data_IF_601442487278
#
_entry.id   IF_601442487278
#
_cell.length_a   1.000
_cell.length_b   1.000
_cell.length_c   1.000
_cell.angle_alpha   90.00
_cell.angle_beta   90.00
_cell.angle_gamma   90.00
#
_symmetry.space_group_name_H-M   'P 1'
#
loop_
_entity.id
_entity.type
_entity.pdbx_description
1 polymer ?
#
# COMPACT_ATOMS: atom_id res chain seq x y z
N UNK A 1 1.49 -59.86 -24.24
CA UNK A 1 0.88 -60.55 -22.76
C UNK A 1 2.34 -59.45 -21.91
N UNK A 2 1.45 -60.08 -21.04
CA UNK A 2 2.09 -58.92 -19.41
C UNK A 2 3.87 -59.42 -19.30
N UNK A 3 4.64 -58.33 -18.55
CA UNK A 3 4.38 -58.25 -17.14
C UNK A 3 5.15 -57.05 -16.80
N UNK A 4 5.47 -55.90 -16.10
CA UNK A 4 5.88 -55.50 -14.74
C UNK A 4 6.59 -56.00 -13.91
N UNK A 5 7.63 -55.24 -13.03
CA UNK A 5 7.56 -54.43 -11.93
C UNK A 5 8.67 -53.45 -12.31
N UNK A 6 8.60 -51.97 -11.68
CA UNK A 6 8.71 -51.17 -10.57
C UNK A 6 10.39 -50.95 -10.26
N UNK A 7 11.38 -50.03 -9.67
CA UNK A 7 11.67 -49.34 -8.88
C UNK A 7 12.70 -47.98 -9.05
N UNK A 8 12.07 -46.69 -8.99
CA UNK A 8 11.78 -46.09 -8.08
C UNK A 8 12.86 -45.79 -7.29
N UNK A 9 14.14 -45.07 -7.53
CA UNK A 9 14.69 -44.25 -5.99
C UNK A 9 14.68 -42.99 -6.36
N UNK A 10 14.47 -41.84 -5.64
CA UNK A 10 14.01 -40.55 -5.57
C UNK A 10 15.58 -40.34 -5.50
N UNK A 11 16.02 -39.43 -6.37
CA UNK A 11 17.11 -38.54 -5.98
C UNK A 11 16.43 -36.92 -6.20
N UNK A 12 15.60 -36.45 -5.30
CA UNK A 12 14.84 -35.06 -4.87
C UNK A 12 16.16 -34.19 -4.93
N UNK A 13 16.22 -33.85 -6.08
CA UNK A 13 16.42 -32.50 -6.57
C UNK A 13 15.73 -31.64 -5.85
N UNK A 14 16.34 -31.01 -5.03
CA UNK A 14 15.50 -29.86 -4.30
C UNK A 14 15.62 -28.55 -5.44
N UNK A 15 14.40 -28.41 -5.87
CA UNK A 15 13.78 -27.32 -6.93
C UNK A 15 14.30 -26.22 -6.30
N UNK A 16 15.76 -25.61 -6.31
CA UNK A 16 16.32 -24.36 -5.38
C UNK A 16 14.88 -22.97 -5.72
N UNK A 17 15.07 -22.82 -4.53
CA UNK A 17 14.50 -21.53 -4.05
C UNK A 17 15.03 -20.18 -4.89
N UNK A 18 14.43 -19.47 -4.77
CA UNK A 18 14.24 -17.87 -5.52
C UNK A 18 14.88 -17.95 -6.54
N UNK A 19 13.48 -17.71 -7.63
CA UNK A 19 13.78 -16.27 -8.20
C UNK A 19 12.98 -15.34 -7.27
N UNK A 20 13.95 -14.50 -6.60
CA UNK A 20 13.39 -13.00 -6.10
C UNK A 20 12.10 -12.68 -6.98
N UNK A 21 11.37 -13.28 -6.10
CA UNK A 21 9.89 -12.48 -6.26
C UNK A 21 9.41 -11.26 -6.76
N UNK A 22 9.11 -10.93 -8.02
CA UNK A 22 9.34 -9.42 -7.93
C UNK A 22 8.17 -8.68 -7.03
N UNK A 23 8.37 -7.62 -6.30
CA UNK A 23 7.34 -6.82 -5.60
C UNK A 23 6.18 -6.90 -6.58
N UNK A 24 5.05 -6.92 -5.45
CA UNK A 24 3.78 -6.84 -6.23
C UNK A 24 3.57 -5.11 -6.77
N UNK A 25 3.35 -4.72 -7.91
CA UNK A 25 3.18 -3.67 -8.61
C UNK A 25 2.23 -2.56 -7.78
N UNK A 26 2.60 -1.91 -6.62
CA UNK A 26 1.79 -0.70 -6.39
C UNK A 26 2.48 0.59 -5.98
N UNK A 27 0.97 1.46 -6.18
CA UNK A 27 1.24 3.24 -6.78
C UNK A 27 0.58 3.22 -5.77
N UNK A 28 1.04 4.67 -5.25
CA UNK A 28 0.64 5.96 -4.40
C UNK A 28 0.63 6.93 -5.29
N UNK A 29 -0.46 7.32 -5.51
CA UNK A 29 -1.23 8.61 -6.02
C UNK A 29 -1.35 9.77 -4.93
N UNK A 30 -1.02 10.99 -5.02
CA UNK A 30 -1.15 11.71 -4.13
C UNK A 30 -1.50 13.38 -4.90
N UNK A 31 -3.08 13.56 -4.79
CA UNK A 31 -3.21 15.17 -5.36
C UNK A 31 -3.90 15.84 -4.51
N UNK A 32 -2.85 16.76 -4.90
CA UNK A 32 -3.37 18.24 -3.99
C UNK A 32 -2.30 19.41 -3.73
N UNK A 33 -2.97 20.26 -2.85
CA UNK A 33 -2.35 21.77 -3.24
C UNK A 33 -0.97 21.97 -2.16
N UNK A 34 0.03 22.41 -2.45
CA UNK A 34 1.69 22.40 -1.87
C UNK A 34 2.14 23.90 -2.16
N UNK A 35 2.84 24.38 -0.81
CA UNK A 35 3.84 25.57 -1.24
C UNK A 35 5.04 25.18 -2.09
N UNK A 36 5.45 25.68 -2.90
CA UNK A 36 6.63 25.52 -3.47
C UNK A 36 7.47 26.79 -3.28
N UNK A 37 8.53 26.89 -2.68
CA UNK A 37 9.96 27.62 -2.68
C UNK A 37 10.27 27.54 -3.76
N UNK A 38 10.59 29.11 -4.27
CA UNK A 38 11.54 29.43 -5.68
C UNK A 38 12.25 30.72 -5.67
N UNK A 39 13.45 30.52 -6.19
CA UNK A 39 14.53 32.15 -6.20
C UNK A 39 13.61 32.97 -7.29
N UNK A 40 13.49 34.03 -6.94
CA UNK A 40 13.05 35.30 -7.61
C UNK A 40 14.54 35.73 -7.83
N UNK A 41 14.77 36.13 -8.85
CA UNK A 41 15.88 37.32 -9.43
C UNK A 41 15.51 37.79 -9.80
N UNK A 42 15.09 39.32 -9.21
CA UNK A 42 14.69 40.51 -9.83
C UNK A 42 15.78 41.34 -10.37
N UNK A 43 16.35 41.94 -11.53
CA UNK A 43 17.16 43.15 -11.37
C UNK A 43 17.22 44.11 -10.71
N UNK A 44 17.83 44.29 -9.64
CA UNK A 44 18.05 45.50 -8.94
C UNK A 44 17.75 45.33 -7.12
N UNK A 45 17.65 43.79 -7.08
CA UNK A 45 16.94 43.79 -5.51
C UNK A 45 18.11 42.48 -5.21
N UNK A 46 18.14 42.00 -4.29
CA UNK A 46 18.81 40.73 -3.56
C UNK A 46 18.20 39.21 -3.95
N UNK A 47 18.90 38.54 -4.15
CA UNK A 47 17.79 37.22 -4.01
C UNK A 47 17.03 36.81 -3.08
N UNK A 48 15.77 37.09 -3.81
CA UNK A 48 14.36 36.52 -2.28
C UNK A 48 13.69 35.39 -2.80
N UNK A 49 13.61 34.58 -1.80
CA UNK A 49 12.78 33.55 -1.86
C UNK A 49 11.10 33.89 -1.61
N UNK A 50 10.61 33.02 -2.55
CA UNK A 50 8.98 33.26 -2.94
C UNK A 50 8.50 32.00 -2.72
N UNK A 51 7.37 32.03 -1.85
CA UNK A 51 6.13 30.68 -1.73
C UNK A 51 5.08 30.73 -2.61
N UNK A 52 4.81 30.13 -3.54
CA UNK A 52 3.79 29.89 -4.65
C UNK A 52 3.36 28.98 -4.18
N UNK A 53 1.82 29.02 -4.34
CA UNK A 53 0.51 27.70 -3.92
C UNK A 53 0.84 27.00 -5.30
N UNK A 54 0.91 25.95 -5.69
CA UNK A 54 0.82 25.03 -6.46
C UNK A 54 -0.09 23.61 -6.37
N UNK A 55 -0.91 23.38 -7.45
CA UNK A 55 -1.59 22.35 -7.44
C UNK A 55 -0.40 21.34 -8.09
N UNK A 56 -0.48 20.01 -7.41
CA UNK A 56 0.81 18.80 -7.11
C UNK A 56 -0.47 17.59 -7.49
N UNK A 57 0.11 16.69 -8.64
CA UNK A 57 -0.24 15.05 -8.69
C UNK A 57 1.24 14.28 -8.72
N UNK A 58 1.31 13.77 -7.81
CA UNK A 58 2.58 12.79 -8.29
C UNK A 58 1.81 11.11 -7.68
N UNK A 59 2.82 10.09 -8.77
CA UNK A 59 3.04 9.30 -8.62
C UNK A 59 4.02 8.32 -8.63
N UNK A 60 4.02 7.39 -7.46
CA UNK A 60 5.24 6.82 -6.79
C UNK A 60 4.91 5.15 -6.79
N UNK A 61 5.45 4.81 -7.78
CA UNK A 61 5.41 3.34 -7.58
C UNK A 61 6.41 2.87 -6.16
N UNK A 62 5.95 1.97 -5.00
CA UNK A 62 6.40 1.05 -4.12
C UNK A 62 7.44 -0.08 -4.91
N UNK A 63 8.58 -0.08 -4.75
CA UNK A 63 9.92 -0.70 -4.98
C UNK A 63 9.98 -1.82 -3.85
N UNK A 64 9.49 -1.75 -2.94
CA UNK A 64 10.09 -3.24 -1.94
C UNK A 64 9.00 -3.01 -0.40
N UNK A 65 9.25 -4.14 -0.07
CA UNK A 65 8.21 -4.60 1.49
C UNK A 65 8.95 -3.44 2.30
N UNK A 66 9.90 -3.43 2.67
CA UNK A 66 10.56 -1.72 3.43
C UNK A 66 9.93 -0.61 3.17
N UNK A 67 10.07 -0.31 1.80
CA UNK A 67 9.75 0.76 1.56
C UNK A 67 8.06 0.93 1.51
N UNK A 68 7.07 -0.35 1.28
CA UNK A 68 5.59 -0.26 1.43
C UNK A 68 5.52 0.18 3.42
N UNK A 69 6.33 -0.47 3.96
CA UNK A 69 6.67 -0.29 5.05
C UNK A 69 7.16 0.97 5.80
N UNK A 70 7.75 1.67 5.15
CA UNK A 70 8.70 3.08 5.80
C UNK A 70 7.31 3.77 5.38
N UNK A 71 6.63 3.99 4.24
CA UNK A 71 5.70 5.17 3.81
C UNK A 71 4.91 4.78 4.18
N UNK A 72 4.10 3.89 3.74
CA UNK A 72 2.71 3.49 3.87
C UNK A 72 1.98 3.10 5.15
N UNK A 73 2.92 2.61 5.72
CA UNK A 73 2.35 1.27 6.83
C UNK A 73 3.72 1.21 8.14
N UNK A 74 4.27 2.50 8.84
CA UNK A 74 5.64 2.42 9.44
C UNK A 74 5.19 1.81 10.51
N UNK A 75 4.06 1.83 11.58
CA UNK A 75 3.81 1.62 12.92
C UNK A 75 2.65 0.28 12.90
N UNK A 76 2.16 -0.08 12.20
CA UNK A 76 1.15 -1.46 12.58
C UNK A 76 1.20 -2.44 13.06
N UNK A 77 2.89 -2.90 13.07
CA UNK A 77 3.36 -4.20 13.95
C UNK A 77 3.27 -3.45 15.58
N UNK A 78 3.04 -1.97 15.73
CA UNK A 78 3.18 -1.69 17.62
C UNK A 78 2.02 -1.01 17.45
N UNK A 79 1.37 -0.37 16.63
CA UNK A 79 0.33 -0.07 17.08
C UNK A 79 -0.88 0.22 16.35
N UNK A 80 -1.28 -1.03 15.58
CA UNK A 80 -2.62 -0.91 14.85
C UNK A 80 -3.45 0.28 14.88
N UNK A 81 -2.20 1.11 14.39
CA UNK A 81 -3.27 2.52 13.73
C UNK A 81 -1.89 2.93 12.64
N UNK A 82 -2.37 2.91 11.32
CA UNK A 82 -1.33 3.33 10.40
C UNK A 82 -0.79 3.99 9.51
N UNK A 83 -2.16 4.82 9.00
CA UNK A 83 -2.62 6.12 7.62
C UNK A 83 -1.86 7.18 8.46
N UNK A 84 -0.65 7.52 8.59
CA UNK A 84 -0.52 9.06 8.52
C UNK A 84 -0.77 9.51 7.11
N UNK A 85 -1.53 10.30 6.70
CA UNK A 85 -1.47 10.78 5.38
C UNK A 85 -0.83 11.96 5.09
N UNK A 86 -0.54 12.42 5.86
CA UNK A 86 -0.13 13.72 6.30
C UNK A 86 2.00 13.38 6.57
N UNK A 87 2.07 12.36 6.51
CA UNK A 87 3.76 11.70 6.72
C UNK A 87 3.73 11.46 5.41
N UNK A 88 2.71 10.32 4.57
CA UNK A 88 2.90 10.10 3.27
C UNK A 88 3.10 11.40 2.30
N UNK A 89 2.41 12.10 2.60
CA UNK A 89 2.53 13.16 1.62
C UNK A 89 3.89 14.24 1.84
N UNK A 90 4.28 14.23 2.87
CA UNK A 90 5.51 14.93 3.18
C UNK A 90 7.15 14.41 2.52
N UNK A 91 6.50 12.87 2.53
CA UNK A 91 7.72 11.76 2.60
C UNK A 91 7.80 11.74 0.64
N UNK A 92 6.74 12.03 0.12
CA UNK A 92 6.17 12.26 -1.32
C UNK A 92 6.63 13.29 -1.85
N UNK A 93 6.65 14.37 -1.43
CA UNK A 93 6.62 16.05 -1.88
C UNK A 93 8.64 15.96 -1.32
N UNK A 94 8.93 15.59 -0.12
CA UNK A 94 10.28 15.49 -0.20
C UNK A 94 11.23 14.79 -1.18
N UNK A 95 10.75 13.64 -2.39
CA UNK A 95 10.96 12.77 -3.35
C UNK A 95 11.15 13.83 -4.71
N UNK A 96 10.35 14.97 -4.48
CA UNK A 96 10.40 15.58 -5.83
C UNK A 96 11.50 16.96 -5.72
N UNK A 97 11.91 17.00 -6.96
CA UNK A 97 12.68 18.13 -7.01
C UNK A 97 12.63 19.48 -6.77
N UNK A 98 12.71 20.08 -5.29
CA UNK A 98 12.24 21.26 -5.21
C UNK A 98 12.18 21.62 -3.74
N UNK A 99 11.89 22.00 -3.12
CA UNK A 99 11.05 22.67 -1.57
C UNK A 99 9.88 22.66 -1.98
N UNK A 100 9.21 21.50 -2.04
CA UNK A 100 7.38 21.68 -1.49
C UNK A 100 7.07 21.31 0.00
N UNK A 101 5.89 22.32 0.29
CA UNK A 101 5.41 21.50 1.28
C UNK A 101 3.72 21.62 1.22
N UNK A 102 2.84 20.83 2.03
CA UNK A 102 1.69 20.97 1.79
C UNK A 102 1.45 22.17 3.19
N UNK A 103 0.00 22.23 3.35
CA UNK A 103 -0.18 23.42 3.85
C UNK A 103 -0.71 23.11 5.43
N UNK A 104 -1.42 21.87 5.75
CA UNK A 104 -1.67 20.82 7.02
C UNK A 104 -0.33 20.24 7.39
N UNK A 105 -0.02 20.62 8.79
CA UNK A 105 0.78 20.48 9.57
C UNK A 105 0.78 19.22 10.25
N UNK A 106 -0.78 17.96 10.20
CA UNK A 106 -1.23 17.43 10.54
C UNK A 106 -0.48 16.16 10.20
N UNK A 107 -0.31 15.24 11.16
CA UNK A 107 0.38 13.81 10.34
C UNK A 107 -0.31 13.06 10.11
N UNK A 108 -1.52 12.93 10.67
CA UNK A 108 -2.66 12.09 10.25
C UNK A 108 -3.41 12.12 9.10
N UNK A 109 -3.52 14.05 9.17
CA UNK A 109 -4.82 14.20 8.20
C UNK A 109 -4.03 15.16 7.40
N UNK A 110 -4.73 15.34 5.79
CA UNK A 110 -4.25 16.20 5.14
C UNK A 110 -5.60 16.26 3.87
N UNK A 111 -6.17 17.63 4.95
CA UNK A 111 -8.04 17.31 3.98
C UNK A 111 -7.62 18.31 2.61
N UNK A 112 -6.58 18.86 1.63
CA UNK A 112 -6.20 19.18 1.04
C UNK A 112 -5.56 18.29 0.13
N UNK A 113 -5.50 17.34 0.45
CA UNK A 113 -4.83 16.16 0.00
C UNK A 113 -5.73 14.62 -0.39
N UNK A 114 -5.87 14.60 -2.02
CA UNK A 114 -6.41 13.26 -2.12
C UNK A 114 -4.96 12.10 -1.89
N UNK A 115 -5.23 10.87 -1.02
CA UNK A 115 -3.84 9.68 -1.35
C UNK A 115 -5.00 8.79 -1.27
N UNK A 116 -4.48 8.14 -2.15
CA UNK A 116 -4.42 6.38 -2.55
C UNK A 116 -3.52 5.70 -3.17
N UNK A 117 -3.50 4.14 -2.61
CA UNK A 117 -2.35 3.29 -3.38
C UNK A 117 -3.85 2.31 -4.25
N UNK A 118 -3.23 2.25 -5.48
CA UNK A 118 -3.68 1.20 -6.39
C UNK A 118 -2.97 0.52 -6.41
N UNK A 119 -3.22 -1.28 -7.02
CA UNK A 119 -2.79 -2.25 -6.81
C UNK A 119 -3.46 -3.22 -7.37
N UNK A 120 -3.61 -4.43 -8.18
CA UNK A 120 -4.51 -5.03 -8.27
C UNK A 120 -5.38 -6.36 -7.77
N UNK A 121 -5.88 -6.93 -7.29
CA UNK A 121 -6.36 -7.74 -5.96
C UNK A 121 -5.49 -8.81 -6.07
N UNK A 122 -4.70 -9.85 -6.65
CA UNK A 122 -3.31 -10.46 -6.95
C UNK A 122 -2.01 -9.04 -6.45
N UNK A 123 -1.33 -8.30 -6.90
CA UNK A 123 -0.96 -7.38 -5.92
C UNK A 123 -0.84 -7.27 -4.44
N UNK A 124 -2.23 -7.03 -4.00
CA UNK A 124 -2.52 -6.58 -2.57
C UNK A 124 -2.39 -8.14 -2.19
N UNK A 125 -2.97 -9.74 -2.58
CA UNK A 125 -2.40 -10.52 -1.84
C UNK A 125 -1.06 -10.94 -1.66
N UNK A 126 -0.44 -10.73 -2.66
CA UNK A 126 0.44 -11.19 -2.83
C UNK A 126 1.76 -10.28 -1.26
N UNK A 127 1.20 -9.07 -1.57
CA UNK A 127 1.83 -7.93 -0.48
C UNK A 127 1.79 -8.52 1.13
N UNK A 128 0.54 -9.00 1.07
CA UNK A 128 0.45 -9.96 2.89
C UNK A 128 0.55 -11.21 2.78
N UNK A 129 0.57 -11.99 1.51
CA UNK A 129 0.38 -13.48 2.17
C UNK A 129 2.22 -13.51 1.17
N UNK A 130 3.00 -13.19 0.51
CA UNK A 130 4.13 -13.53 0.61
C UNK A 130 5.42 -13.01 1.07
N UNK A 131 5.31 -11.17 0.76
CA UNK A 131 5.98 -10.55 1.37
C UNK A 131 6.06 -10.14 2.95
N UNK A 132 4.61 -10.11 3.27
CA UNK A 132 4.21 -9.99 4.89
C UNK A 132 5.14 -10.68 5.57
N UNK A 133 5.75 -10.37 6.81
CA UNK A 133 6.33 -11.70 7.25
C UNK A 133 5.86 -11.66 8.68
N UNK A 134 4.20 -12.08 8.12
CA UNK A 134 3.39 -12.05 9.61
C UNK A 134 3.67 -13.51 9.17
N UNK A 135 3.42 -13.77 11.03
CA UNK A 135 3.43 -15.29 11.36
C UNK A 135 2.19 -16.00 11.71
N UNK A 136 2.35 -17.29 11.61
CA UNK A 136 1.57 -18.03 11.46
C UNK A 136 1.05 -19.03 10.45
N UNK A 137 -0.48 -20.59 11.15
CA UNK A 137 -0.45 -20.71 9.70
C UNK A 137 -0.73 -19.94 8.65
N UNK A 138 -1.22 -20.35 7.16
CA UNK A 138 -1.63 -19.80 6.11
C UNK A 138 -2.68 -19.16 6.45
N UNK A 139 -4.12 -20.01 7.07
CA UNK A 139 -5.25 -19.23 7.39
C UNK A 139 -5.04 -18.29 8.44
N UNK A 140 -3.97 -17.80 9.43
CA UNK A 140 -4.17 -16.85 10.12
C UNK A 140 -3.14 -15.83 9.63
N UNK A 141 -2.57 -15.74 8.85
CA UNK A 141 -1.83 -15.02 7.86
C UNK A 141 -2.55 -14.19 6.84
N UNK A 142 -3.77 -15.16 6.71
CA UNK A 142 -4.94 -14.72 5.30
C UNK A 142 -5.72 -14.05 6.28
N UNK A 143 -6.16 -14.11 7.41
CA UNK A 143 -6.79 -13.46 8.59
C UNK A 143 -6.67 -12.14 8.83
N UNK A 144 -5.13 -12.03 8.84
CA UNK A 144 -4.47 -10.46 9.43
C UNK A 144 -4.18 -10.09 8.17
N UNK A 145 -4.06 -10.56 6.80
CA UNK A 145 -3.80 -10.23 5.67
C UNK A 145 -5.41 -8.91 5.42
N UNK A 146 -6.59 -9.91 5.51
CA UNK A 146 -7.58 -9.71 5.44
C UNK A 146 -8.13 -8.24 6.04
N UNK A 147 -7.81 -8.18 7.59
CA UNK A 147 -7.97 -7.24 8.88
C UNK A 147 -7.16 -5.91 8.41
N UNK A 148 -6.15 -6.09 7.83
CA UNK A 148 -5.39 -5.47 7.42
C UNK A 148 -5.79 -4.20 5.81
N UNK A 149 -5.48 -5.28 5.11
CA UNK A 149 -7.39 -4.60 3.99
C UNK A 149 -8.04 -3.79 4.36
N UNK A 150 -8.96 -4.49 5.29
CA UNK A 150 -9.88 -3.42 6.09
C UNK A 150 -9.57 -2.49 6.52
N UNK A 151 -8.69 -2.25 6.94
CA UNK A 151 -8.24 -1.19 7.44
C UNK A 151 -8.20 0.27 6.70
N UNK A 152 -7.11 -0.23 5.51
CA UNK A 152 -6.33 0.40 4.82
C UNK A 152 -7.53 1.09 3.81
N UNK A 153 -8.72 0.49 3.66
CA UNK A 153 -10.09 0.47 2.93
C UNK A 153 -10.64 1.37 4.29
N UNK A 154 -11.44 1.45 5.44
CA UNK A 154 -11.79 1.82 6.48
C UNK A 154 -11.12 3.76 6.18
N UNK A 155 -9.51 3.80 5.99
CA UNK A 155 -9.00 5.37 5.87
C UNK A 155 -9.18 5.64 4.50
N UNK A 156 -9.85 5.19 3.74
CA UNK A 156 -10.01 5.46 2.39
C UNK A 156 -8.37 5.76 1.72
N UNK A 157 -7.43 4.97 1.81
CA UNK A 157 -6.42 4.95 1.59
C UNK A 157 -6.12 3.57 0.15
N UNK A 158 -6.80 3.04 -0.16
CA UNK A 158 -6.96 1.73 -0.19
C UNK A 158 -7.68 1.78 -1.88
N UNK A 159 -7.54 1.52 -2.92
CA UNK A 159 -8.60 0.96 -3.95
C UNK A 159 -9.35 -0.13 -3.51
N UNK A 160 -10.33 -0.44 -5.45
CA UNK A 160 -10.86 -1.58 -5.27
C UNK A 160 -10.07 -3.13 -5.12
N UNK A 161 -9.25 -2.78 -5.84
CA UNK A 161 -8.29 -4.05 -5.67
C UNK A 161 -8.13 -4.33 -4.40
N UNK A 162 -7.78 -3.66 -3.55
CA UNK A 162 -7.72 -3.65 -2.20
C UNK A 162 -9.25 -5.35 -1.62
N UNK A 163 -9.96 -4.55 -1.90
CA UNK A 163 -11.38 -4.80 -1.72
C UNK A 163 -11.72 -6.25 -2.33
N UNK A 164 -11.12 -6.70 -3.41
CA UNK A 164 -11.39 -7.60 -4.46
C UNK A 164 -10.25 -8.95 -3.50
N UNK A 165 -9.16 -8.06 -3.37
CA UNK A 165 -8.16 -9.19 -2.48
C UNK A 165 -8.63 -9.79 -1.14
N UNK A 166 -8.91 -8.93 -0.25
CA UNK A 166 -9.95 -9.33 1.03
C UNK A 166 -10.67 -10.35 0.50
N UNK A 167 -11.90 -10.20 -0.32
CA UNK A 167 -12.97 -11.11 -0.66
C UNK A 167 -12.14 -12.66 -1.10
N UNK A 168 -11.21 -12.58 -1.77
CA UNK A 168 -10.18 -13.62 -2.44
C UNK A 168 -10.00 -14.69 -1.24
N UNK A 169 -9.31 -13.53 -0.11
CA UNK A 169 -8.75 -14.18 0.91
C UNK A 169 -10.02 -15.10 1.68
N UNK A 170 -10.62 -14.17 2.22
CA UNK A 170 -11.87 -14.53 3.05
C UNK A 170 -12.70 -16.16 2.74
N UNK A 171 -12.76 -15.81 0.55
CA UNK A 171 -13.14 -16.99 0.70
C UNK A 171 -12.05 -18.62 0.25
N UNK A 172 -10.91 -18.09 -0.10
CA UNK A 172 -9.94 -18.94 -0.03
C UNK A 172 -9.47 -19.72 0.94
N UNK A 173 -9.85 -19.09 2.36
CA UNK A 173 -9.86 -19.44 3.52
C UNK A 173 -10.58 -19.73 4.45
N UNK A 174 -12.03 -19.93 4.09
CA UNK A 174 -13.56 -20.15 4.71
C UNK A 174 -12.98 -19.02 5.96
N UNK A 175 -13.17 -18.21 5.95
CA UNK A 175 -12.88 -17.30 6.85
C UNK A 175 -14.30 -16.66 7.51
N UNK A 176 -15.50 -17.41 7.45
CA UNK A 176 -17.01 -17.71 7.07
C UNK A 176 -17.65 -16.54 8.14
N UNK A 177 -17.08 -16.16 9.15
CA UNK A 177 -17.57 -14.64 10.03
C UNK A 177 -17.14 -13.42 9.41
N UNK A 178 -16.08 -13.59 8.33
CA UNK A 178 -15.82 -12.01 8.26
C UNK A 178 -16.53 -11.49 6.29
N UNK A 179 -17.16 -12.64 5.81
CA UNK A 179 -17.83 -12.14 4.52
C UNK A 179 -18.48 -11.30 4.40
N UNK A 180 -19.83 -11.57 5.12
CA UNK A 180 -21.37 -10.39 4.71
C UNK A 180 -20.82 -9.32 5.68
N UNK A 181 -19.95 -9.48 6.61
CA UNK A 181 -19.64 -8.09 7.49
C UNK A 181 -19.17 -7.16 6.68
N UNK A 182 -18.06 -7.84 6.28
CA UNK A 182 -16.91 -7.15 5.04
C UNK A 182 -17.73 -6.67 3.99
N UNK A 183 -18.22 -6.90 3.58
CA UNK A 183 -19.27 -6.82 1.88
C UNK A 183 -20.31 -5.36 1.94
N UNK A 184 -20.88 -5.55 3.81
CA UNK A 184 -21.65 -4.55 4.33
C UNK A 184 -20.99 -3.47 4.03
N UNK A 185 -20.00 -3.66 5.31
CA UNK A 185 -18.86 -2.96 5.83
C UNK A 185 -18.02 -1.93 4.05
N UNK A 186 -17.83 -2.65 3.13
CA UNK A 186 -17.30 -2.06 1.98
C UNK A 186 -18.17 -1.24 1.27
N UNK A 187 -19.45 -1.70 1.23
CA UNK A 187 -21.07 -1.44 0.29
C UNK A 187 -21.41 0.07 1.19
N UNK A 188 -21.56 0.02 2.39
CA UNK A 188 -21.98 1.39 3.27
C UNK A 188 -20.83 2.39 3.04
N UNK A 189 -19.34 2.24 2.84
CA UNK A 189 -18.31 3.40 2.54
C UNK A 189 -18.52 3.64 1.09
N UNK A 190 -19.10 2.73 0.04
CA UNK A 190 -19.36 3.31 -1.22
C UNK A 190 -20.33 4.57 -0.93
N UNK A 191 -21.41 4.21 -0.01
CA UNK A 191 -22.59 4.84 0.07
C UNK A 191 -22.66 5.99 0.88
N UNK A 192 -22.30 7.03 0.25
CA UNK A 192 -22.30 8.30 0.81
C UNK A 192 -23.74 9.31 -0.17
N UNK A 193 -24.94 9.34 0.14
CA UNK A 193 -25.43 10.59 0.26
C UNK A 193 -24.86 11.88 1.33
#
# INVERSE_FOLDING_TARGET
>A
MASKTTNSDQTGEQQSASSEAQFPDLTVRAEGTADRLRRVNEPGKADCLETVEVELAVEYDIASYDEWRNLVDPDYAIHGRTVEKGTIIDDLLDRLEGHYRRQSSSRYEAPDWNLTVTGSATAWRRLFMEFSQMRGSDSDRAHKGTLRLKRLLAADLVDTGAALAALELINQYDLDRATDTFIAEVTDSTGDE
#
